data_IF_429853943151
#
_entry.id   IF_429853943151
#
_cell.length_a   1.000
_cell.length_b   1.000
_cell.length_c   1.000
_cell.angle_alpha   90.00
_cell.angle_beta   90.00
_cell.angle_gamma   90.00
#
_symmetry.space_group_name_H-M   'P 1'
#
loop_
_entity.id
_entity.type
_entity.pdbx_description
1 polymer ?
#
# COMPACT_ATOMS: atom_id res chain seq x y z
N UNK A 1 6.18 33.15 -5.02
CA UNK A 1 4.69 32.22 -4.46
C UNK A 1 5.36 30.75 -3.27
N UNK A 2 5.60 30.92 -2.46
CA UNK A 2 5.99 29.98 -1.73
C UNK A 2 4.94 28.45 -1.27
N UNK A 3 3.66 28.53 -2.35
CA UNK A 3 3.16 27.12 -2.38
C UNK A 3 3.23 26.34 -3.21
N UNK A 4 3.61 26.73 -4.48
CA UNK A 4 4.07 26.35 -5.80
C UNK A 4 4.31 24.71 -5.60
N UNK A 5 5.88 24.45 -4.55
CA UNK A 5 6.56 23.30 -4.83
C UNK A 5 6.19 22.40 -4.03
N UNK A 6 5.04 22.65 -2.63
CA UNK A 6 4.89 21.86 -2.16
C UNK A 6 3.38 21.11 -2.99
N UNK A 7 2.28 22.17 -3.98
CA UNK A 7 1.45 21.27 -4.86
C UNK A 7 2.01 20.47 -5.62
N UNK A 8 3.39 20.98 -6.61
CA UNK A 8 3.98 20.38 -7.35
C UNK A 8 4.38 18.95 -7.22
N UNK A 9 5.16 18.87 -5.97
CA UNK A 9 5.71 17.53 -5.23
C UNK A 9 4.61 16.75 -4.64
N UNK A 10 3.16 17.59 -4.06
CA UNK A 10 2.13 16.39 -3.93
C UNK A 10 0.89 15.84 -5.26
N UNK A 11 1.01 16.82 -6.18
CA UNK A 11 0.25 16.34 -7.45
C UNK A 11 1.37 15.17 -8.27
N UNK A 12 2.40 15.47 -8.13
CA UNK A 12 3.40 14.68 -9.09
C UNK A 12 3.59 13.38 -8.51
N UNK A 13 3.57 12.30 -7.28
CA UNK A 13 2.67 11.66 -6.52
C UNK A 13 1.58 10.87 -6.69
N UNK A 14 0.19 11.32 -7.08
CA UNK A 14 -1.02 11.38 -7.18
C UNK A 14 -0.79 10.14 -7.88
N UNK A 15 -0.24 9.57 -8.91
CA UNK A 15 -0.39 9.14 -9.86
C UNK A 15 -0.48 7.39 -9.88
N UNK A 16 1.36 7.57 -9.01
CA UNK A 16 1.46 5.96 -8.31
C UNK A 16 0.07 5.86 -7.20
N UNK A 17 0.49 6.39 -6.37
CA UNK A 17 -0.97 6.27 -5.35
C UNK A 17 -2.27 5.75 -6.01
N UNK A 18 -2.64 6.60 -7.12
CA UNK A 18 -4.02 6.67 -7.38
C UNK A 18 -3.94 4.92 -8.77
N UNK A 19 -3.04 4.10 -9.17
CA UNK A 19 -2.89 3.49 -10.01
C UNK A 19 -3.01 2.21 -8.90
N UNK A 20 -2.60 2.13 -7.23
CA UNK A 20 -2.23 0.76 -6.63
C UNK A 20 -3.14 1.28 -5.41
N UNK A 21 -3.34 2.46 -4.74
CA UNK A 21 -3.73 2.97 -3.88
C UNK A 21 -3.06 3.13 -2.34
N UNK A 22 -1.90 2.65 -2.82
CA UNK A 22 -1.06 3.13 -1.76
C UNK A 22 -0.63 3.60 -1.17
N UNK A 23 -0.50 4.40 -0.07
CA UNK A 23 0.12 5.31 0.57
C UNK A 23 1.39 5.21 1.12
N UNK A 24 2.55 5.53 0.37
CA UNK A 24 3.55 5.29 1.02
C UNK A 24 4.81 6.45 0.40
N UNK A 25 5.06 7.43 1.13
CA UNK A 25 6.01 8.44 1.08
C UNK A 25 7.59 8.59 0.34
N UNK A 26 7.89 7.19 0.06
CA UNK A 26 8.77 6.52 -1.15
C UNK A 26 8.28 7.54 -2.66
N UNK A 27 6.94 7.09 -2.96
CA UNK A 27 6.05 7.44 -4.05
C UNK A 27 6.44 8.81 -4.37
N UNK A 28 6.80 9.67 -3.66
CA UNK A 28 6.82 11.00 -4.03
C UNK A 28 8.63 11.45 -4.04
N UNK A 29 8.97 10.69 -3.54
CA UNK A 29 10.51 10.87 -3.24
C UNK A 29 11.44 11.37 -4.72
N UNK A 30 10.59 10.97 -6.48
CA UNK A 30 11.33 11.44 -7.42
C UNK A 30 11.27 12.74 -7.72
N UNK A 31 9.61 13.25 -7.30
CA UNK A 31 8.98 14.48 -7.20
C UNK A 31 9.63 15.63 -6.00
N UNK A 32 9.96 15.19 -5.18
CA UNK A 32 10.57 15.77 -4.24
C UNK A 32 12.23 15.87 -4.78
N UNK A 33 12.87 15.60 -5.50
CA UNK A 33 13.87 16.34 -6.21
C UNK A 33 13.80 17.27 -7.24
N UNK A 34 12.13 17.96 -7.38
CA UNK A 34 11.87 19.10 -7.72
C UNK A 34 12.13 20.31 -6.93
N UNK A 35 12.15 20.12 -5.34
CA UNK A 35 12.88 20.73 -4.36
C UNK A 35 14.00 21.36 -4.85
N UNK A 36 14.86 20.84 -5.27
CA UNK A 36 16.55 21.38 -5.49
C UNK A 36 16.23 22.58 -6.59
N UNK A 37 16.03 22.90 -7.36
CA UNK A 37 15.53 23.87 -8.69
C UNK A 37 15.05 25.27 -7.81
N UNK A 38 13.82 24.88 -6.98
CA UNK A 38 12.47 25.36 -6.22
C UNK A 38 14.19 26.43 -5.32
N UNK A 39 14.59 25.46 -4.30
CA UNK A 39 15.71 25.92 -3.27
C UNK A 39 16.28 26.52 -4.06
N UNK A 40 17.17 26.40 -5.14
CA UNK A 40 17.92 27.82 -5.39
C UNK A 40 17.62 29.10 -6.36
N UNK A 41 16.65 28.88 -7.12
CA UNK A 41 15.72 29.70 -7.07
C UNK A 41 15.26 31.08 -5.98
N UNK A 42 14.90 30.17 -4.53
CA UNK A 42 14.19 30.84 -3.89
C UNK A 42 15.62 31.59 -2.84
N UNK A 43 16.36 30.86 -2.91
CA UNK A 43 17.65 31.22 -2.01
C UNK A 43 18.13 32.61 -3.10
N UNK A 44 18.49 32.50 -4.11
CA UNK A 44 18.35 33.67 -5.33
C UNK A 44 17.38 35.04 -4.51
N UNK A 45 16.40 34.68 -4.64
CA UNK A 45 15.54 35.86 -4.16
C UNK A 45 14.57 36.10 -3.03
N UNK A 46 15.07 35.00 -2.30
CA UNK A 46 14.48 35.43 -1.08
C UNK A 46 15.32 34.79 0.67
N UNK A 47 16.57 34.19 -0.03
CA UNK A 47 17.76 33.87 0.89
C UNK A 47 17.37 32.30 1.34
N UNK A 48 17.91 31.73 2.00
CA UNK A 48 18.19 30.29 2.66
C UNK A 48 16.63 30.22 3.41
N UNK A 49 16.32 31.21 4.30
CA UNK A 49 15.42 31.39 5.24
C UNK A 49 14.06 30.46 4.26
N UNK A 50 13.90 31.19 3.38
CA UNK A 50 12.79 31.40 2.43
C UNK A 50 12.66 29.90 1.50
N UNK A 51 13.98 29.20 1.98
CA UNK A 51 13.97 28.46 0.74
C UNK A 51 13.63 26.41 2.22
N UNK A 52 14.47 26.97 2.90
CA UNK A 52 14.33 26.08 3.87
C UNK A 52 12.81 25.63 4.53
N UNK A 53 12.07 27.03 4.72
CA UNK A 53 10.53 27.17 5.05
C UNK A 53 9.29 26.33 3.65
N UNK A 54 9.55 26.95 2.79
CA UNK A 54 9.08 26.58 1.25
C UNK A 54 8.93 24.77 1.56
N UNK A 55 10.35 23.98 1.59
CA UNK A 55 10.38 22.75 1.49
C UNK A 55 9.76 22.13 2.98
N UNK A 56 10.57 22.52 3.80
CA UNK A 56 9.12 22.08 5.23
C UNK A 56 7.78 21.79 4.91
N UNK A 57 6.79 23.05 4.11
CA UNK A 57 6.21 23.05 4.08
C UNK A 57 5.60 22.07 3.13
N UNK A 58 6.17 22.09 2.17
CA UNK A 58 5.93 20.92 0.90
C UNK A 58 6.07 19.68 1.86
N UNK A 59 7.48 19.19 2.70
CA UNK A 59 6.93 17.49 3.00
C UNK A 59 5.96 17.31 4.12
N UNK A 60 5.85 18.49 4.91
CA UNK A 60 4.59 18.69 5.78
C UNK A 60 3.24 18.53 4.94
N UNK A 61 3.05 19.14 4.12
CA UNK A 61 2.15 18.26 3.32
C UNK A 61 1.76 17.19 2.71
N UNK A 62 2.94 16.70 2.39
CA UNK A 62 2.22 15.20 1.68
C UNK A 62 2.04 14.03 2.64
N UNK A 63 3.03 14.23 4.10
CA UNK A 63 2.75 13.82 5.15
C UNK A 63 1.17 13.88 5.74
N UNK A 64 1.02 15.36 6.09
CA UNK A 64 -0.85 15.72 6.22
C UNK A 64 -1.27 14.86 5.58
N UNK A 65 -1.34 14.53 3.80
CA UNK A 65 -2.20 14.49 2.95
C UNK A 65 -2.09 12.77 3.14
N UNK A 66 -1.11 12.21 3.37
CA UNK A 66 -0.77 10.78 4.21
C UNK A 66 -1.25 9.76 5.21
N UNK A 67 -1.25 10.84 6.01
CA UNK A 67 -2.08 10.87 7.58
C UNK A 67 -3.23 10.98 7.09
N UNK A 68 -4.14 11.94 6.22
CA UNK A 68 -5.43 12.25 6.24
C UNK A 68 -6.16 11.15 5.25
N UNK A 69 -5.57 10.60 4.34
CA UNK A 69 -6.04 9.77 3.65
C UNK A 69 -6.04 8.05 4.27
N UNK A 70 -5.25 7.70 4.81
CA UNK A 70 -5.11 6.80 5.76
C UNK A 70 -5.73 6.17 7.11
N UNK A 71 -6.08 7.82 7.52
CA UNK A 71 -6.31 8.33 9.53
C UNK A 71 -5.09 7.33 10.26
N UNK A 72 -4.35 6.84 9.31
CA UNK A 72 -2.42 6.53 10.44
C UNK A 72 -1.79 6.95 9.88
N UNK A 73 -0.76 7.35 11.10
CA UNK A 73 0.89 7.64 10.65
C UNK A 73 1.43 6.89 9.73
N UNK A 74 2.22 7.36 8.95
CA UNK A 74 3.05 6.86 8.05
C UNK A 74 3.85 6.03 8.51
N UNK A 75 4.73 4.92 7.94
CA UNK A 75 5.94 4.05 8.60
C UNK A 75 6.55 4.85 8.71
N UNK A 76 7.68 4.99 9.66
CA UNK A 76 9.34 5.33 10.36
C UNK A 76 10.26 5.65 8.67
N UNK A 77 10.30 4.17 8.36
CA UNK A 77 11.05 4.25 7.41
C UNK A 77 11.06 4.62 5.89
N UNK A 78 9.86 4.44 5.35
CA UNK A 78 9.43 5.94 4.29
C UNK A 78 9.43 6.79 4.83
N UNK A 79 8.94 7.39 5.77
CA UNK A 79 9.24 8.65 5.99
C UNK A 79 10.39 9.77 5.78
N UNK A 80 11.74 8.67 7.03
CA UNK A 80 12.81 8.69 7.03
C UNK A 80 13.83 9.16 5.30
N UNK A 81 13.11 8.15 4.74
CA UNK A 81 13.73 8.20 3.23
C UNK A 81 13.31 9.42 2.39
N UNK A 82 11.77 9.81 2.85
CA UNK A 82 11.56 10.90 1.98
C UNK A 82 11.71 12.14 2.66
N UNK A 83 11.85 12.49 4.06
CA UNK A 83 12.49 13.47 4.75
C UNK A 83 14.08 13.64 4.03
N UNK A 84 15.25 12.37 4.26
CA UNK A 84 16.31 12.56 3.65
C UNK A 84 16.33 12.95 2.16
N UNK A 85 15.62 12.43 1.34
CA UNK A 85 15.52 12.85 -0.24
C UNK A 85 15.35 14.81 0.09
N UNK A 86 14.28 14.64 0.56
CA UNK A 86 13.66 16.31 0.45
C UNK A 86 15.37 16.99 1.13
N UNK A 87 15.14 17.08 1.91
CA UNK A 87 16.66 17.54 3.14
C UNK A 87 17.73 18.03 1.71
N UNK A 88 18.05 16.33 1.06
CA UNK A 88 19.53 16.34 0.19
C UNK A 88 19.25 17.20 -1.02
N UNK A 89 17.63 17.41 -1.33
CA UNK A 89 17.47 17.82 -2.60
C UNK A 89 17.73 19.59 -2.13
N UNK A 90 17.19 20.20 -0.82
CA UNK A 90 17.25 21.64 -0.77
C UNK A 90 18.41 22.29 -0.26
N UNK A 91 19.63 21.66 0.05
CA UNK A 91 20.89 21.27 0.58
C UNK A 91 21.67 21.63 -0.73
N UNK A 92 21.42 20.92 -1.74
CA UNK A 92 21.43 20.77 -3.34
C UNK A 92 21.28 22.21 -4.44
N UNK A 93 19.82 22.39 -3.51
CA UNK A 93 19.50 23.74 -4.35
C UNK A 93 20.45 25.16 -3.45
N UNK A 94 20.72 24.99 -2.11
CA UNK A 94 21.84 26.18 -1.30
C UNK A 94 22.81 26.15 -2.36
N UNK A 95 23.78 25.09 -2.58
CA UNK A 95 24.74 24.99 -3.08
C UNK A 95 25.02 25.31 -4.24
N UNK A 96 23.81 25.20 -5.23
CA UNK A 96 23.95 25.18 -6.50
C UNK A 96 23.48 26.87 -7.01
N UNK A 97 22.80 26.93 -5.64
CA UNK A 97 22.27 28.92 -5.63
C UNK A 97 23.41 29.89 -6.15
N UNK A 98 22.98 30.48 -7.34
CA UNK A 98 24.20 31.28 -7.81
C UNK A 98 24.23 32.86 -7.51
N UNK A 99 24.84 32.79 -5.90
CA UNK A 99 24.86 34.23 -5.49
C UNK A 99 26.36 34.42 -5.63
N UNK A 100 26.43 35.88 -6.37
CA UNK A 100 27.80 36.60 -6.17
C UNK A 100 28.47 36.71 -5.39
N UNK A 101 29.31 35.72 -4.60
CA UNK A 101 30.17 35.71 -3.62
C UNK A 101 31.28 34.53 -4.38
N UNK A 102 32.76 35.38 -4.94
CA UNK A 102 33.41 34.11 -5.57
C UNK A 102 34.15 33.89 -4.70
N UNK A 103 34.43 33.96 -3.61
CA UNK A 103 35.57 33.05 -2.81
C UNK A 103 35.38 31.66 -2.72
N UNK A 104 34.28 31.26 -2.73
CA UNK A 104 33.47 30.33 -2.08
C UNK A 104 32.98 29.36 -3.35
N UNK A 105 33.07 30.20 -4.23
CA UNK A 105 31.66 29.31 -5.36
C UNK A 105 31.64 28.02 -6.43
N UNK A 106 33.60 27.76 -6.13
CA UNK A 106 33.53 25.84 -6.35
C UNK A 106 33.57 25.22 -5.74
N UNK A 107 33.71 25.04 -4.12
CA UNK A 107 33.32 24.62 -2.94
C UNK A 107 31.86 24.46 -2.54
N UNK A 108 31.11 25.64 -2.66
CA UNK A 108 29.76 25.22 -2.73
C UNK A 108 29.25 24.30 -4.19
N UNK A 109 29.29 24.65 -4.84
CA UNK A 109 29.08 23.73 -6.17
C UNK A 109 29.37 22.13 -5.90
N UNK A 110 30.35 22.00 -5.44
CA UNK A 110 30.88 20.57 -5.40
C UNK A 110 30.10 20.09 -4.64
N UNK A 111 29.84 21.09 -3.51
CA UNK A 111 28.79 20.18 -2.37
C UNK A 111 27.48 20.18 -3.00
N UNK A 112 26.65 21.25 -3.78
CA UNK A 112 25.36 20.97 -3.99
C UNK A 112 25.05 19.59 -4.91
N UNK A 113 26.17 19.36 -5.64
CA UNK A 113 26.29 18.64 -6.99
C UNK A 113 26.59 17.58 -5.79
N UNK A 114 27.33 16.94 -4.71
CA UNK A 114 27.57 15.85 -4.43
C UNK A 114 26.04 15.38 -3.36
N UNK A 115 25.24 16.25 -2.97
CA UNK A 115 23.58 16.47 -2.67
C UNK A 115 22.81 16.19 -3.02
N UNK A 116 22.79 16.46 -4.54
CA UNK A 116 22.12 16.11 -5.77
C UNK A 116 22.49 14.68 -5.83
N UNK A 117 23.50 14.26 -6.09
CA UNK A 117 24.07 12.68 -6.18
C UNK A 117 23.93 11.93 -5.07
N UNK A 118 23.46 12.19 -3.69
CA UNK A 118 23.36 11.38 -2.77
C UNK A 118 21.50 11.08 -2.76
N UNK A 119 20.70 12.44 -3.17
CA UNK A 119 19.57 12.52 -3.03
C UNK A 119 19.05 11.45 -4.51
N UNK A 120 19.77 11.57 -5.45
CA UNK A 120 19.23 10.41 -6.10
C UNK A 120 19.89 8.86 -5.96
N UNK A 121 20.89 8.99 -5.22
CA UNK A 121 21.39 7.79 -4.86
C UNK A 121 20.60 6.99 -3.73
N UNK A 122 19.82 8.25 -2.37
CA UNK A 122 19.01 7.95 -1.76
C UNK A 122 17.86 7.39 -2.08
N UNK A 123 17.18 8.02 -3.23
CA UNK A 123 15.82 7.53 -3.95
C UNK A 123 15.96 6.24 -4.67
N UNK A 124 17.35 5.72 -4.99
CA UNK A 124 17.17 4.24 -5.43
C UNK A 124 17.40 3.45 -4.92
N UNK A 125 17.95 3.68 -3.55
CA UNK A 125 18.49 2.68 -2.38
C UNK A 125 17.07 2.63 -1.57
N UNK A 126 15.93 3.34 -1.52
CA UNK A 126 14.99 3.55 -0.94
C UNK A 126 13.92 2.43 -1.50
N UNK A 127 13.93 2.49 -2.44
CA UNK A 127 12.89 1.48 -3.15
C UNK A 127 12.70 -0.32 -2.75
N UNK A 128 11.35 -0.40 -2.16
CA UNK A 128 10.69 -1.55 -1.44
C UNK A 128 11.54 -3.11 -2.35
N UNK A 129 12.71 -3.89 -1.87
CA UNK A 129 13.15 -4.79 -2.60
C UNK A 129 11.99 -5.66 -2.52
N UNK A 130 12.03 -6.28 -3.87
CA UNK A 130 10.85 -7.03 -4.29
C UNK A 130 11.20 -8.56 -2.88
N UNK A 131 10.12 -8.99 -2.98
CA UNK A 131 9.74 -10.58 -2.05
C UNK A 131 11.10 -11.45 -1.62
N UNK A 132 12.04 -11.96 -1.11
CA UNK A 132 12.92 -12.38 -0.79
C UNK A 132 12.19 -13.97 -0.51
N UNK A 133 13.03 -15.13 -1.26
CA UNK A 133 12.60 -16.45 -0.20
C UNK A 133 12.86 -16.35 1.32
N UNK A 134 12.40 -17.04 1.68
CA UNK A 134 12.64 -17.36 2.72
C UNK A 134 13.89 -18.13 3.16
N UNK A 135 14.64 -17.28 3.74
CA UNK A 135 15.94 -17.81 4.07
C UNK A 135 16.20 -19.60 5.09
N UNK A 136 15.25 -19.79 5.94
CA UNK A 136 15.20 -21.45 5.94
C UNK A 136 14.20 -22.43 5.37
N UNK A 137 14.32 -23.41 6.13
CA UNK A 137 13.55 -24.54 5.10
C UNK A 137 12.22 -24.03 5.39
N UNK A 138 11.42 -24.07 4.70
CA UNK A 138 9.97 -23.33 3.39
C UNK A 138 9.10 -24.73 4.28
N UNK A 139 8.14 -24.97 4.99
CA UNK A 139 7.20 -25.93 5.10
C UNK A 139 6.19 -26.51 3.85
N UNK A 140 6.11 -27.63 3.80
CA UNK A 140 5.45 -28.13 2.74
C UNK A 140 3.83 -27.47 3.15
N UNK A 141 3.13 -27.00 1.89
CA UNK A 141 1.70 -26.70 1.69
C UNK A 141 1.11 -27.42 0.45
N UNK A 142 0.36 -28.22 0.86
CA UNK A 142 -0.59 -28.56 -0.22
C UNK A 142 -1.67 -27.76 -0.72
N UNK A 143 -1.75 -27.54 -1.89
CA UNK A 143 -2.91 -27.30 -2.67
C UNK A 143 -3.67 -28.01 -2.89
N UNK A 144 -4.82 -27.49 -2.87
CA UNK A 144 -6.33 -28.72 -3.65
C UNK A 144 -7.14 -27.27 -4.67
N UNK A 145 -7.33 -26.97 -5.65
CA UNK A 145 -8.12 -26.40 -6.28
C UNK A 145 -8.73 -26.34 -7.87
N UNK A 146 -9.91 -26.14 -7.62
CA UNK A 146 -10.58 -25.85 -8.98
C UNK A 146 -10.59 -25.02 -10.08
N UNK A 147 -9.57 -24.03 -9.36
CA UNK A 147 -9.09 -22.42 -9.80
C UNK A 147 -7.79 -22.57 -10.99
N UNK A 148 -7.39 -21.95 -11.62
CA UNK A 148 -6.62 -22.33 -12.57
C UNK A 148 -5.12 -21.60 -12.01
N UNK A 149 -4.59 -22.06 -11.00
CA UNK A 149 -3.62 -21.39 -10.02
C UNK A 149 -2.26 -21.91 -10.58
N UNK A 150 -1.88 -23.60 -11.00
CA UNK A 150 -0.79 -23.72 -11.44
C UNK A 150 -0.71 -23.95 -13.50
N UNK A 151 -1.69 -23.78 -14.07
CA UNK A 151 -1.98 -23.67 -15.27
C UNK A 151 -2.52 -22.20 -15.77
N UNK A 152 -1.64 -22.22 -17.26
CA UNK A 152 -2.37 -20.94 -17.90
C UNK A 152 -3.18 -21.57 -18.69
N UNK A 153 -4.43 -20.63 -19.16
CA UNK A 153 -5.95 -20.97 -19.86
C UNK A 153 -5.92 -20.97 -21.25
N UNK A 154 -6.46 -21.68 -21.68
CA UNK A 154 -5.71 -22.21 -22.83
C UNK A 154 -5.11 -22.50 -23.90
N UNK A 155 -3.85 -23.13 -23.13
CA UNK A 155 -2.81 -23.63 -23.57
C UNK A 155 -2.78 -25.12 -23.23
N UNK A 156 -2.02 -26.12 -23.22
CA UNK A 156 -1.76 -27.63 -23.28
C UNK A 156 -0.47 -27.96 -22.90
N UNK A 157 -0.10 -28.94 -22.52
CA UNK A 157 0.95 -29.52 -21.85
C UNK A 157 1.77 -28.44 -21.30
N UNK A 158 3.00 -29.52 -21.69
CA UNK A 158 4.00 -28.29 -20.09
C UNK A 158 4.48 -26.61 -20.63
N UNK A 159 3.77 -25.78 -22.12
CA UNK A 159 3.49 -24.76 -22.22
C UNK A 159 2.51 -24.10 -21.11
N UNK A 160 1.49 -25.22 -20.83
CA UNK A 160 0.40 -24.53 -20.09
C UNK A 160 0.62 -23.92 -18.29
N UNK A 161 2.00 -24.93 -18.15
CA UNK A 161 2.52 -24.82 -16.80
C UNK A 161 2.76 -23.82 -16.38
N UNK A 162 1.79 -22.57 -15.69
CA UNK A 162 2.38 -21.53 -14.85
C UNK A 162 1.89 -21.43 -13.57
N UNK A 163 2.52 -20.27 -12.75
CA UNK A 163 1.99 -20.58 -11.72
C UNK A 163 1.11 -19.06 -11.72
N UNK A 164 -0.03 -18.99 -11.00
CA UNK A 164 -0.78 -17.91 -11.02
C UNK A 164 -0.05 -16.94 -10.09
N UNK A 165 -0.19 -15.61 -9.79
CA UNK A 165 0.61 -14.71 -8.95
C UNK A 165 0.84 -14.69 -7.17
N UNK A 166 -0.18 -15.23 -7.11
CA UNK A 166 -0.44 -15.74 -5.45
C UNK A 166 0.43 -16.97 -5.53
N UNK A 167 0.51 -17.67 -6.22
CA UNK A 167 1.22 -19.03 -5.72
C UNK A 167 2.86 -18.61 -6.12
N UNK A 168 3.49 -17.97 -6.98
CA UNK A 168 4.25 -17.03 -6.94
C UNK A 168 5.16 -16.75 -5.59
N UNK A 169 4.03 -15.38 -5.29
CA UNK A 169 4.61 -15.33 -3.55
C UNK A 169 4.51 -16.36 -2.38
N UNK A 170 3.72 -17.50 -2.30
CA UNK A 170 3.24 -18.34 -1.67
C UNK A 170 4.81 -19.20 -1.68
N UNK A 171 5.24 -19.24 -3.02
CA UNK A 171 6.49 -20.24 -2.98
C UNK A 171 7.72 -19.63 -2.55
N UNK A 172 7.67 -17.95 -2.05
CA UNK A 172 8.87 -17.50 -1.25
C UNK A 172 8.61 -17.71 0.32
N UNK A 173 7.72 -18.52 0.64
CA UNK A 173 7.36 -18.99 1.96
C UNK A 173 7.34 -20.23 2.30
N UNK A 174 6.80 -21.05 1.22
CA UNK A 174 6.32 -22.15 1.50
C UNK A 174 7.07 -23.41 0.18
N UNK A 175 7.09 -24.66 0.78
CA UNK A 175 6.98 -25.48 -0.48
C UNK A 175 5.94 -26.14 -1.28
N UNK A 176 5.18 -25.23 -1.96
CA UNK A 176 4.04 -25.55 -2.65
C UNK A 176 4.06 -26.55 -3.48
N UNK A 177 3.09 -27.56 -3.14
CA UNK A 177 3.05 -28.85 -3.87
C UNK A 177 1.20 -28.73 -4.39
N UNK A 178 0.62 -28.79 -5.66
CA UNK A 178 -0.20 -29.34 -5.75
C UNK A 178 -1.08 -30.42 -5.53
N UNK A 179 -2.33 -30.54 -4.98
CA UNK A 179 -3.05 -32.63 -4.76
C UNK A 179 -4.11 -31.94 -5.64
N UNK A 180 -4.32 -33.51 -5.76
CA UNK A 180 -5.76 -33.74 -6.78
C UNK A 180 -6.80 -34.16 -5.40
N UNK A 181 -6.46 -34.49 -4.57
CA UNK A 181 -7.33 -35.07 -3.32
C UNK A 181 -6.40 -35.16 -1.83
N UNK A 182 -7.64 -34.86 -0.99
CA UNK A 182 -6.67 -34.71 0.34
C UNK A 182 -6.56 -36.67 1.43
N UNK A 183 -6.76 -37.50 0.31
CA UNK A 183 -6.09 -39.04 0.40
C UNK A 183 -4.64 -38.43 0.03
N UNK A 184 -3.94 -37.75 -0.78
CA UNK A 184 -2.69 -37.41 -1.53
C UNK A 184 -2.10 -36.45 0.00
N UNK A 185 -2.42 -36.01 0.97
CA UNK A 185 -1.82 -35.37 1.87
C UNK A 185 -0.50 -34.85 2.02
N UNK A 186 -0.09 -36.48 2.19
CA UNK A 186 1.07 -36.88 2.60
C UNK A 186 1.73 -36.27 4.08
N UNK A 187 2.93 -35.55 3.84
CA UNK A 187 3.15 -35.18 5.84
C UNK A 187 2.92 -33.55 5.38
N UNK A 188 2.39 -33.45 4.36
CA UNK A 188 1.83 -31.79 4.36
C UNK A 188 1.34 -31.80 6.23
N UNK A 189 1.36 -30.37 6.60
CA UNK A 189 0.93 -30.20 7.91
C UNK A 189 -0.07 -28.60 7.56
N UNK A 190 -0.42 -28.29 6.50
CA UNK A 190 -0.69 -26.90 5.77
C UNK A 190 -1.51 -27.47 4.33
N UNK A 191 -2.80 -27.18 4.54
CA UNK A 191 -3.51 -26.93 3.53
C UNK A 191 -3.90 -25.93 2.75
N UNK A 192 -4.33 -25.59 1.65
CA UNK A 192 -5.25 -24.41 1.22
C UNK A 192 -6.24 -25.32 0.28
N UNK A 193 -7.18 -24.88 0.46
CA UNK A 193 -8.95 -25.24 -0.64
C UNK A 193 -8.54 -23.84 -0.78
N UNK A 194 -8.86 -23.85 -2.58
CA UNK A 194 -9.26 -23.06 -2.94
C UNK A 194 -10.55 -23.23 -4.16
N UNK A 195 -11.63 -23.14 -3.72
CA UNK A 195 -12.89 -23.61 -4.69
C UNK A 195 -12.62 -24.88 -5.11
N UNK A 196 -12.47 -26.07 -4.88
CA UNK A 196 -12.03 -27.46 -5.16
C UNK A 196 -13.54 -27.71 -6.06
N UNK A 197 -12.78 -29.09 -6.61
CA UNK A 197 -14.16 -30.14 -7.14
C UNK A 197 -15.00 -30.48 -5.88
N UNK A 198 -16.32 -31.14 -6.29
CA UNK A 198 -16.87 -32.07 -5.37
C UNK A 198 -16.22 -33.16 -4.71
N UNK A 199 -15.61 -33.21 -3.74
CA UNK A 199 -15.11 -34.32 -2.93
C UNK A 199 -16.30 -35.67 -2.75
N UNK A 200 -15.56 -37.10 -2.57
CA UNK A 200 -16.29 -37.80 -2.63
C UNK A 200 -16.23 -38.52 -1.33
N UNK A 201 -17.07 -39.22 -0.67
CA UNK A 201 -17.26 -39.30 0.75
C UNK A 201 -16.07 -39.79 1.22
N UNK A 202 -15.41 -40.53 0.84
CA UNK A 202 -14.00 -40.77 1.71
C UNK A 202 -12.97 -39.72 1.40
N UNK A 203 -13.08 -38.98 0.16
CA UNK A 203 -12.25 -37.28 0.74
C UNK A 203 -12.74 -36.73 1.65
N UNK A 204 -13.96 -36.42 2.05
CA UNK A 204 -14.14 -35.82 2.68
C UNK A 204 -13.98 -36.17 4.57
N UNK A 205 -14.13 -37.54 4.10
CA UNK A 205 -13.82 -37.98 6.03
C UNK A 205 -12.37 -38.22 6.07
N UNK A 206 -11.71 -38.25 4.86
CA UNK A 206 -9.82 -38.28 4.79
C UNK A 206 -9.52 -36.97 5.27
N UNK A 207 -9.96 -35.62 4.59
CA UNK A 207 -9.81 -34.44 4.89
C UNK A 207 -10.38 -34.19 6.70
N UNK A 208 -11.09 -33.81 7.38
CA UNK A 208 -11.74 -34.16 8.52
C UNK A 208 -10.82 -35.09 9.56
N UNK A 209 -10.02 -36.34 9.27
CA UNK A 209 -9.14 -37.30 9.85
C UNK A 209 -8.21 -36.22 9.53
N UNK A 210 -7.49 -35.34 8.53
CA UNK A 210 -6.52 -34.83 8.56
C UNK A 210 -6.83 -33.73 9.46
N UNK A 211 -7.52 -32.85 9.17
CA UNK A 211 -7.14 -31.62 10.22
C UNK A 211 -7.31 -31.89 11.73
N UNK A 212 -8.57 -32.92 12.02
CA UNK A 212 -8.74 -33.29 13.06
C UNK A 212 -7.35 -33.75 13.70
N UNK A 213 -6.64 -34.39 13.52
CA UNK A 213 -5.08 -34.88 13.34
C UNK A 213 -4.33 -34.33 14.00
N UNK A 214 -4.40 -32.60 13.65
CA UNK A 214 -3.57 -32.09 13.67
C UNK A 214 -2.88 -31.08 12.33
N UNK A 215 -3.71 -31.31 11.34
CA UNK A 215 -3.90 -30.22 10.29
C UNK A 215 -4.12 -28.68 10.54
N UNK A 216 -3.50 -27.93 9.27
CA UNK A 216 -3.92 -26.45 9.15
C UNK A 216 -4.70 -26.48 7.81
N UNK A 217 -5.76 -26.36 7.91
CA UNK A 217 -6.24 -25.74 6.51
C UNK A 217 -7.10 -24.24 6.54
N UNK A 218 -6.82 -23.57 5.22
CA UNK A 218 -7.16 -22.36 4.83
C UNK A 218 -8.20 -22.45 3.74
N UNK A 219 -9.48 -22.34 4.05
CA UNK A 219 -10.53 -22.79 2.81
C UNK A 219 -11.17 -21.50 2.62
N UNK A 220 -10.87 -21.21 1.05
CA UNK A 220 -11.58 -20.13 0.37
C UNK A 220 -12.63 -20.56 -0.24
N UNK A 221 -14.10 -20.42 0.04
CA UNK A 221 -15.47 -20.98 -0.24
C UNK A 221 -16.34 -20.00 -0.92
N UNK A 222 -16.16 -19.62 -1.75
CA UNK A 222 -17.28 -18.46 -2.23
C UNK A 222 -18.42 -19.45 -2.85
N UNK A 223 -19.85 -19.36 -3.05
CA UNK A 223 -21.15 -19.80 -2.87
C UNK A 223 -21.27 -18.72 -4.56
N UNK A 224 -20.68 -17.78 -5.23
CA UNK A 224 -20.61 -17.06 -6.06
C UNK A 224 -19.76 -16.44 -6.73
N UNK A 225 -18.84 -17.75 -7.27
CA UNK A 225 -17.55 -17.24 -7.77
C UNK A 225 -17.42 -16.36 -9.08
N UNK A 226 -16.81 -14.89 -9.45
CA UNK A 226 -16.82 -14.09 -10.50
C UNK A 226 -15.70 -13.75 -10.81
N UNK A 227 -14.88 -15.24 -10.52
CA UNK A 227 -13.34 -15.45 -11.23
C UNK A 227 -13.88 -15.43 -13.36
N UNK A 228 -12.92 -14.34 -13.77
CA UNK A 228 -12.49 -14.49 -14.92
C UNK A 228 -12.13 -15.67 -15.89
N UNK A 229 -12.91 -16.49 -16.61
CA UNK A 229 -12.22 -17.56 -17.76
C UNK A 229 -12.70 -17.28 -18.95
N UNK A 230 -11.27 -17.63 -19.89
CA UNK A 230 -11.78 -17.43 -20.80
C UNK A 230 -12.21 -18.51 -21.74
N UNK A 231 -12.19 -19.30 -21.02
CA UNK A 231 -13.28 -20.61 -21.23
C UNK A 231 -15.05 -20.46 -21.35
N UNK A 232 -15.61 -21.06 -22.14
CA UNK A 232 -17.34 -20.77 -22.37
C UNK A 232 -18.19 -21.68 -21.16
N UNK A 233 -19.17 -21.14 -20.78
CA UNK A 233 -20.25 -21.73 -20.31
C UNK A 233 -20.44 -23.62 -20.08
N UNK A 234 -20.13 -24.28 -19.53
CA UNK A 234 -20.27 -25.37 -19.45
C UNK A 234 -19.03 -26.08 -20.06
N UNK A 235 -18.28 -26.00 -20.04
CA UNK A 235 -16.87 -26.58 -20.37
C UNK A 235 -16.54 -27.21 -19.03
N UNK A 236 -15.88 -28.46 -18.60
CA UNK A 236 -15.58 -28.92 -17.66
C UNK A 236 -14.20 -28.79 -16.75
N UNK A 237 -13.66 -28.08 -17.61
CA UNK A 237 -11.94 -27.19 -16.71
C UNK A 237 -12.63 -26.40 -16.06
N UNK A 238 -13.72 -25.53 -16.37
CA UNK A 238 -14.01 -24.55 -15.40
C UNK A 238 -14.16 -25.33 -13.88
N UNK A 239 -13.66 -23.93 -13.11
CA UNK A 239 -14.09 -24.54 -11.41
C UNK A 239 -15.61 -24.46 -11.06
N UNK A 240 -15.80 -25.04 -10.30
CA UNK A 240 -17.26 -24.58 -9.58
C UNK A 240 -17.67 -23.17 -9.55
N UNK A 241 -18.89 -22.80 -9.85
CA UNK A 241 -19.37 -21.79 -9.75
C UNK A 241 -19.86 -21.16 -8.48
N UNK A 242 -19.91 -22.05 -7.57
CA UNK A 242 -20.14 -22.42 -5.99
C UNK A 242 -19.68 -23.35 -5.88
N UNK A 243 -19.50 -23.41 -4.48
CA UNK A 243 -18.61 -23.86 -3.58
C UNK A 243 -19.07 -25.35 -3.41
N UNK A 244 -18.57 -26.54 -3.36
CA UNK A 244 -19.12 -27.69 -3.06
C UNK A 244 -18.69 -27.75 -2.09
N UNK A 245 -18.43 -27.48 -0.80
CA UNK A 245 -17.77 -27.82 0.75
C UNK A 245 -19.08 -27.28 1.61
N UNK A 246 -19.90 -26.72 0.69
CA UNK A 246 -21.26 -26.28 2.24
C UNK A 246 -21.07 -26.98 3.17
N UNK A 247 -21.75 -28.44 2.62
CA UNK A 247 -21.99 -29.24 3.75
C UNK A 247 -20.87 -29.28 5.14
N UNK A 248 -19.62 -29.99 4.07
CA UNK A 248 -19.16 -29.97 5.22
C UNK A 248 -18.34 -28.71 6.19
N UNK A 249 -18.16 -27.37 5.32
CA UNK A 249 -18.35 -26.39 6.33
C UNK A 249 -19.17 -26.21 7.31
N UNK A 250 -20.28 -26.35 7.20
CA UNK A 250 -21.31 -26.75 7.97
C UNK A 250 -20.73 -27.74 9.08
N UNK A 251 -20.18 -28.89 8.91
CA UNK A 251 -20.08 -29.99 9.58
C UNK A 251 -18.71 -29.74 10.41
N UNK A 252 -18.04 -28.71 10.03
CA UNK A 252 -16.79 -28.22 10.57
C UNK A 252 -17.52 -26.82 11.62
N UNK A 253 -18.55 -26.30 11.68
CA UNK A 253 -19.53 -25.73 12.57
C UNK A 253 -19.40 -24.16 12.39
N UNK A 254 -19.67 -24.09 10.91
CA UNK A 254 -20.21 -22.98 10.70
C UNK A 254 -20.79 -22.87 8.96
N UNK A 255 -21.92 -21.91 9.15
CA UNK A 255 -22.60 -21.96 7.75
C UNK A 255 -22.54 -20.56 6.83
N UNK A 256 -22.14 -20.71 5.50
CA UNK A 256 -22.39 -20.18 4.88
C UNK A 256 -23.40 -20.06 3.88
N UNK A 257 -23.60 -18.32 3.87
CA UNK A 257 -24.66 -17.97 3.54
C UNK A 257 -24.85 -16.84 2.78
N UNK A 258 -25.60 -16.85 1.67
CA UNK A 258 -25.56 -15.57 0.25
C UNK A 258 -25.66 -14.29 1.32
N UNK A 259 -24.75 -13.07 0.92
CA UNK A 259 -24.58 -11.74 0.90
C UNK A 259 -25.57 -11.08 -0.16
N UNK A 260 -26.10 -10.23 0.22
CA UNK A 260 -26.88 -9.53 -0.85
C UNK A 260 -26.02 -8.74 -1.34
N UNK A 261 -24.76 -8.25 -0.91
CA UNK A 261 -24.07 -7.55 -1.99
C UNK A 261 -22.93 -8.29 -2.99
N UNK A 262 -23.95 -7.94 -4.07
CA UNK A 262 -23.21 -8.82 -5.04
C UNK A 262 -21.70 -7.68 -5.75
N UNK A 263 -21.30 -6.81 -5.10
CA UNK A 263 -20.57 -5.89 -6.02
C UNK A 263 -18.92 -6.24 -5.39
N UNK A 264 -17.53 -5.67 -5.70
CA UNK A 264 -16.83 -5.04 -5.22
C UNK A 264 -16.45 -4.14 -4.31
N UNK A 265 -15.93 -4.63 -3.23
CA UNK A 265 -15.78 -3.95 -1.89
C UNK A 265 -14.68 -4.57 -1.31
N UNK A 266 -13.84 -3.10 -0.95
CA UNK A 266 -12.68 -2.47 -0.15
C UNK A 266 -12.73 -2.84 1.26
N UNK A 267 -12.51 -4.16 2.03
CA UNK A 267 -13.09 -4.41 3.09
C UNK A 267 -11.90 -4.03 4.02
N UNK A 268 -11.84 -3.37 4.94
CA UNK A 268 -10.47 -3.10 6.07
C UNK A 268 -11.18 -4.13 7.32
N UNK A 269 -9.47 -4.69 7.71
CA UNK A 269 -9.81 -5.54 8.69
C UNK A 269 -9.84 -5.03 9.70
N UNK A 270 -9.81 -5.73 11.35
CA UNK A 270 -9.58 -4.79 12.57
C UNK A 270 -7.89 -4.44 12.35
N UNK A 271 -6.86 -5.10 12.26
CA UNK A 271 -5.35 -5.01 12.00
C UNK A 271 -5.55 -3.47 11.10
N UNK A 272 -6.14 -3.29 10.08
CA UNK A 272 -6.59 -2.64 9.10
C UNK A 272 -5.71 -3.10 8.00
N UNK A 273 -5.15 -4.04 7.56
CA UNK A 273 -5.25 -4.71 6.51
C UNK A 273 -6.34 -4.24 5.33
N UNK A 274 -5.97 -4.20 3.94
CA UNK A 274 -7.10 -4.22 3.30
C UNK A 274 -7.49 -5.04 2.37
N UNK A 275 -8.20 -5.57 2.28
CA UNK A 275 -8.85 -7.33 1.03
C UNK A 275 -9.52 -6.16 -0.05
N UNK A 276 -9.32 -7.01 -1.08
CA UNK A 276 -10.67 -6.47 -2.15
C UNK A 276 -11.57 -7.66 -2.10
N UNK A 277 -12.45 -8.03 -1.95
CA UNK A 277 -13.61 -8.91 -2.06
C UNK A 277 -14.47 -8.82 -2.65
N UNK A 278 -15.21 -9.61 -3.57
CA UNK A 278 -16.22 -9.65 -4.72
C UNK A 278 -17.07 -10.29 -4.72
N UNK A 279 -18.70 -10.34 -4.16
CA UNK A 279 -19.27 -11.34 -4.29
C UNK A 279 -19.91 -11.85 -2.92
N UNK A 280 -18.89 -11.63 -2.12
CA UNK A 280 -18.47 -12.09 -0.82
C UNK A 280 -19.95 -12.48 -0.17
N UNK A 281 -19.33 -13.87 0.62
CA UNK A 281 -20.36 -14.37 1.18
C UNK A 281 -20.39 -13.77 2.81
N UNK A 282 -21.71 -13.94 3.49
CA UNK A 282 -21.44 -14.07 4.82
C UNK A 282 -21.18 -15.73 5.56
N UNK A 283 -21.03 -15.35 6.41
CA UNK A 283 -20.18 -16.67 7.74
C UNK A 283 -21.53 -16.38 8.83
N UNK A 284 -22.58 -17.36 9.43
CA UNK A 284 -23.47 -17.45 10.02
C UNK A 284 -23.63 -18.71 10.94
N UNK A 285 -24.38 -18.82 12.27
CA UNK A 285 -24.41 -19.74 12.73
C UNK A 285 -23.38 -20.71 13.29
N UNK A 286 -22.12 -20.01 14.18
CA UNK A 286 -21.24 -20.57 14.35
C UNK A 286 -21.20 -21.80 15.55
N UNK A 287 -20.26 -23.05 15.92
CA UNK A 287 -20.45 -23.71 17.08
C UNK A 287 -19.55 -22.94 17.94
N UNK A 288 -19.62 -23.14 19.07
CA UNK A 288 -18.71 -23.26 20.44
C UNK A 288 -17.17 -22.98 19.87
N UNK A 289 -16.67 -24.08 19.05
CA UNK A 289 -15.31 -24.27 18.53
C UNK A 289 -15.02 -23.54 16.95
N UNK A 290 -15.96 -22.42 16.81
CA UNK A 290 -16.03 -22.01 15.79
C UNK A 290 -15.78 -20.38 16.29
N UNK A 291 -15.51 -19.44 15.93
CA UNK A 291 -14.91 -18.37 16.10
C UNK A 291 -15.17 -17.51 14.19
N UNK A 292 -16.34 -16.50 14.37
CA UNK A 292 -16.70 -15.79 13.10
C UNK A 292 -15.86 -14.59 13.60
N UNK A 293 -15.23 -14.06 12.70
CA UNK A 293 -14.63 -12.82 12.46
C UNK A 293 -14.36 -11.90 11.67
N UNK A 294 -13.65 -10.69 11.41
CA UNK A 294 -14.00 -9.83 10.24
C UNK A 294 -14.83 -9.88 9.78
N UNK A 295 -15.71 -9.14 10.20
CA UNK A 295 -17.06 -8.54 9.74
C UNK A 295 -17.98 -9.83 8.63
N UNK A 296 -17.65 -11.01 9.61
CA UNK A 296 -18.59 -12.28 9.03
C UNK A 296 -17.64 -12.73 7.91
N UNK A 297 -16.65 -12.27 7.55
CA UNK A 297 -16.35 -12.94 6.17
C UNK A 297 -15.03 -14.25 6.50
N UNK A 298 -14.64 -14.24 7.60
CA UNK A 298 -13.50 -15.13 8.15
C UNK A 298 -14.14 -15.93 9.07
N UNK A 299 -14.03 -17.30 9.58
CA UNK A 299 -13.73 -18.34 10.75
C UNK A 299 -13.00 -19.03 11.12
N UNK A 300 -12.66 -18.70 12.16
CA UNK A 300 -11.47 -19.95 12.62
C UNK A 300 -12.22 -20.74 13.60
N UNK A 301 -12.16 -22.29 13.11
CA UNK A 301 -12.55 -23.30 13.52
C UNK A 301 -11.47 -24.16 14.06
N UNK A 302 -11.88 -24.95 15.62
CA UNK A 302 -11.02 -25.53 16.05
C UNK A 302 -11.46 -27.01 15.77
N UNK A 303 -10.52 -27.77 15.52
CA UNK A 303 -11.42 -29.23 15.46
C UNK A 303 -9.96 -30.34 15.61
N UNK A 304 -10.26 -30.82 16.65
CA UNK A 304 -9.81 -31.89 17.13
C UNK A 304 -8.05 -31.28 17.79
N UNK A 305 -7.37 -31.64 17.12
CA UNK A 305 -5.65 -31.09 17.40
C UNK A 305 -5.35 -29.97 16.35
N UNK A 306 -5.91 -30.12 15.52
CA UNK A 306 -5.92 -28.80 13.96
C UNK A 306 -6.77 -27.68 14.46
N UNK A 307 -6.73 -27.03 13.43
CA UNK A 307 -7.55 -25.82 12.75
C UNK A 307 -7.94 -25.49 11.08
N UNK A 308 -9.29 -25.10 10.84
CA UNK A 308 -9.86 -25.12 9.57
C UNK A 308 -9.72 -23.43 10.00
N UNK A 309 -9.49 -22.56 8.95
CA UNK A 309 -10.13 -21.11 8.79
C UNK A 309 -10.31 -21.31 7.00
N UNK A 310 -11.73 -20.32 7.28
CA UNK A 310 -12.91 -20.83 6.52
C UNK A 310 -13.26 -19.34 6.02
N UNK A 311 -12.63 -18.93 5.30
CA UNK A 311 -12.87 -17.37 4.04
C UNK A 311 -14.57 -17.62 2.73
N UNK A 312 -15.00 -16.50 2.92
CA UNK A 312 -16.16 -16.61 2.45
C UNK A 312 -16.20 -16.09 1.02
N UNK A 313 -15.03 -16.09 0.54
CA UNK A 313 -14.46 -15.92 -1.32
C UNK A 313 -13.61 -16.25 -1.31
N UNK A 314 -13.24 -16.86 -2.68
CA UNK A 314 -12.88 -17.37 -3.20
C UNK A 314 -11.99 -16.64 -4.36
N UNK A 315 -12.94 -15.68 -4.66
CA UNK A 315 -11.73 -14.57 -5.93
C UNK A 315 -10.78 -13.81 -4.92
N UNK A 316 -11.21 -13.68 -3.80
CA UNK A 316 -10.21 -12.84 -3.07
C UNK A 316 -8.65 -13.21 -3.42
N UNK A 317 -8.02 -14.28 -3.99
CA UNK A 317 -6.85 -14.73 -4.37
C UNK A 317 -6.73 -14.65 -6.14
N UNK A 318 -7.46 -13.96 -7.06
CA UNK A 318 -7.92 -13.48 -8.02
C UNK A 318 -6.50 -12.09 -7.97
N UNK A 319 -5.33 -12.53 -9.08
CA UNK A 319 -4.26 -11.45 -8.79
C UNK A 319 -4.78 -10.00 -9.31
N UNK A 320 -6.40 -9.47 -9.92
CA UNK A 320 -6.71 -8.40 -10.39
C UNK A 320 -7.55 -7.64 -9.30
N UNK A 321 -7.61 -8.57 -8.02
CA UNK A 321 -8.67 -7.86 -6.99
C UNK A 321 -7.20 -7.15 -5.81
N UNK A 322 -5.65 -7.48 -6.34
CA UNK A 322 -5.28 -7.23 -5.59
C UNK A 322 -3.23 -6.90 -5.66
N UNK A 323 -3.21 -6.86 -7.53
CA UNK A 323 -2.69 -6.27 -8.10
C UNK A 323 -2.33 -6.23 -9.35
N UNK A 324 -1.63 -5.23 -8.79
CA UNK A 324 -1.72 -3.47 -10.54
C UNK A 324 -0.92 -4.25 -11.95
N UNK A 325 0.35 -4.50 -10.97
CA UNK A 325 0.76 -5.51 -12.45
C UNK A 325 1.74 -6.78 -12.07
N UNK A 326 0.45 -7.81 -13.08
CA UNK A 326 0.51 -9.28 -13.03
C UNK A 326 2.05 -9.90 -13.29
N UNK A 327 2.79 -8.81 -14.30
CA UNK A 327 4.03 -9.55 -14.34
C UNK A 327 5.22 -8.85 -13.39
N UNK A 328 5.16 -8.53 -12.04
CA UNK A 328 5.69 -7.84 -11.06
C UNK A 328 5.33 -8.52 -9.51
N UNK A 329 4.56 -9.49 -9.45
CA UNK A 329 3.76 -9.95 -8.26
C UNK A 329 4.82 -10.38 -7.24
N UNK A 330 6.36 -10.20 -7.32
CA UNK A 330 6.92 -10.06 -6.02
C UNK A 330 7.49 -9.03 -5.39
N UNK A 331 6.47 -7.23 -6.62
CA UNK A 331 7.23 -6.56 -6.31
C UNK A 331 6.18 -5.96 -5.19
N UNK A 332 6.23 -5.71 -3.98
CA UNK A 332 5.01 -5.45 -3.14
C UNK A 332 4.35 -3.96 -3.25
N UNK A 333 5.52 -3.12 -4.61
CA UNK A 333 5.05 -1.55 -4.48
C UNK A 333 3.54 -1.58 -5.97
N UNK A 334 3.91 -2.77 -5.88
CA UNK A 334 2.15 -3.08 -7.31
C UNK A 334 1.12 -3.71 -6.85
N UNK A 335 1.10 -4.06 -5.59
CA UNK A 335 0.19 -4.55 -4.42
C UNK A 335 -1.47 -3.62 -4.17
N UNK A 336 -2.20 -4.08 -4.32
CA UNK A 336 -3.09 -3.11 -4.58
C UNK A 336 -4.35 -3.63 -3.16
N UNK A 337 -4.19 -4.27 -2.32
CA UNK A 337 -4.39 -5.01 -1.71
C UNK A 337 -3.46 -5.71 -0.45
N UNK A 338 -3.75 -6.37 0.69
CA UNK A 338 -2.86 -7.24 1.25
C UNK A 338 -3.46 -8.40 1.53
N UNK A 339 -3.78 -9.06 0.51
CA UNK A 339 -4.24 -10.68 0.20
C UNK A 339 -3.36 -11.41 0.39
N UNK A 340 -2.17 -11.15 -0.60
CA UNK A 340 -1.26 -12.10 -0.54
C UNK A 340 -0.62 -12.78 1.59
N UNK A 341 -0.24 -11.48 2.23
CA UNK A 341 0.08 -11.08 3.63
C UNK A 341 -1.02 -12.16 4.32
N UNK A 342 -2.18 -11.21 3.83
CA UNK A 342 -3.29 -12.40 4.69
C UNK A 342 -3.78 -13.87 4.66
N UNK A 343 -3.50 -14.62 3.15
CA UNK A 343 -3.08 -15.39 2.87
C UNK A 343 -1.84 -16.41 3.43
N UNK A 344 -0.91 -15.56 3.47
CA UNK A 344 0.28 -16.12 4.16
C UNK A 344 0.28 -16.45 5.36
N UNK A 345 -0.18 -15.54 6.26
CA UNK A 345 -0.16 -15.26 7.88
C UNK A 345 -1.43 -16.07 8.39
N UNK A 346 -2.61 -16.49 7.66
CA UNK A 346 -3.33 -17.54 8.41
C UNK A 346 -2.85 -18.97 7.42
N UNK A 347 -1.72 -19.41 6.80
CA UNK A 347 -0.88 -20.62 6.69
C UNK A 347 -0.05 -20.38 7.31
N UNK A 348 0.11 -19.83 8.34
CA UNK A 348 1.12 -19.57 9.56
C UNK A 348 2.56 -19.14 8.68
N UNK A 349 2.73 -18.52 7.75
CA UNK A 349 4.08 -17.84 7.36
C UNK A 349 3.95 -16.25 7.41
N UNK A 350 4.50 -15.40 8.16
CA UNK A 350 3.97 -14.25 7.61
C UNK A 350 4.67 -13.42 6.43
N UNK A 351 3.98 -12.27 5.84
CA UNK A 351 4.65 -12.07 5.05
C UNK A 351 5.09 -9.97 5.70
N UNK A 352 6.05 -9.55 5.07
CA UNK A 352 6.16 -8.17 5.35
C UNK A 352 4.84 -7.19 5.86
N UNK A 353 4.38 -6.52 6.95
CA UNK A 353 4.03 -6.07 7.29
C UNK A 353 3.80 -4.44 6.70
N UNK A 354 2.61 -4.03 7.24
CA UNK A 354 2.75 -2.34 7.97
C UNK A 354 2.43 -1.22 6.09
N UNK A 355 1.71 -1.64 5.88
CA UNK A 355 1.58 -0.91 4.34
C UNK A 355 0.05 -0.12 4.59
N UNK A 356 -0.26 0.95 3.63
CA UNK A 356 -1.04 1.81 4.39
C UNK A 356 -1.95 2.44 3.20
N UNK A 357 -3.12 2.06 2.97
CA UNK A 357 -4.27 2.19 2.19
C UNK A 357 -5.07 3.46 2.65
N UNK A 358 -5.61 3.78 0.80
CA UNK A 358 -6.37 4.82 0.51
C UNK A 358 -7.93 4.33 1.33
N UNK A 359 -8.43 4.64 2.46
CA UNK A 359 -9.82 4.52 2.79
C UNK A 359 -11.27 4.30 1.37
N UNK A 360 -11.31 5.36 1.14
CA UNK A 360 -12.08 5.79 0.25
C UNK A 360 -11.67 6.72 -0.74
N UNK A 361 -12.42 7.01 -1.53
CA UNK A 361 -12.48 7.80 -2.74
C UNK A 361 -12.40 9.67 -2.10
N UNK A 362 -13.45 9.56 -1.53
CA UNK A 362 -13.87 10.95 -0.92
C UNK A 362 -12.98 11.16 0.37
N UNK A 363 -12.27 9.99 1.22
CA UNK A 363 -11.19 9.92 2.04
C UNK A 363 -9.91 10.66 1.35
N UNK A 364 -9.62 10.56 -0.34
CA UNK A 364 -8.58 10.93 -0.67
C UNK A 364 -8.64 12.37 -1.56
N UNK A 365 -9.87 12.54 -1.67
CA UNK A 365 -10.38 13.68 -2.19
C UNK A 365 -9.88 14.97 -0.86
N UNK A 366 -11.15 14.54 0.33
CA UNK A 366 -10.73 15.01 1.68
C UNK A 366 -9.25 15.20 1.77
N UNK A 367 -8.41 14.60 1.64
CA UNK A 367 -6.89 14.59 2.34
C UNK A 367 -5.92 15.73 1.79
N UNK A 368 -6.45 15.24 0.04
CA UNK A 368 -5.75 16.51 -0.98
C UNK A 368 -6.34 17.90 -0.66
N UNK A 369 -7.24 18.33 -0.05
CA UNK A 369 -8.11 19.34 -0.31
C UNK A 369 -7.48 19.70 0.99
N UNK A 370 -7.38 19.37 2.17
CA UNK A 370 -6.91 19.69 3.40
C UNK A 370 -5.33 19.81 3.86
N UNK A 371 -4.25 19.23 2.84
CA UNK A 371 -3.44 19.16 2.51
C UNK A 371 -3.19 20.25 1.56
N UNK A 372 -3.73 20.93 1.10
CA UNK A 372 -3.34 21.88 0.06
C UNK A 372 -4.02 23.45 1.04
N UNK A 373 -4.66 23.54 1.65
CA UNK A 373 -5.09 23.99 2.69
C UNK A 373 -3.95 24.29 3.56
N UNK A 374 -3.80 23.59 4.78
CA UNK A 374 -2.50 23.41 5.36
C UNK A 374 -1.19 23.84 4.49
N UNK A 375 -0.48 23.47 3.11
CA UNK A 375 0.25 24.27 2.27
C UNK A 375 0.44 26.09 2.32
N UNK A 376 -1.09 26.28 2.09
CA UNK A 376 -1.18 27.64 1.49
C UNK A 376 -1.52 27.95 2.50
N UNK A 377 -1.72 27.53 4.12
CA UNK A 377 -1.18 28.52 5.38
C UNK A 377 0.00 28.84 5.91
N UNK A 378 0.66 27.16 5.46
CA UNK A 378 1.92 27.73 6.00
C UNK A 378 3.21 28.39 5.04
N UNK A 379 2.87 28.33 3.65
CA UNK A 379 3.13 29.80 2.58
C UNK A 379 2.98 31.28 3.43
N UNK A 380 1.37 31.14 3.42
CA UNK A 380 1.62 32.33 4.37
C UNK A 380 2.02 32.78 5.41
N UNK A 381 2.18 32.11 5.85
CA UNK A 381 2.95 32.46 7.42
C UNK A 381 4.42 32.74 6.63
N UNK A 382 5.12 31.82 5.73
CA UNK A 382 6.12 32.36 5.33
C UNK A 382 6.47 33.53 4.58
N UNK A 383 5.56 33.98 3.59
CA UNK A 383 5.33 35.33 3.40
C UNK A 383 5.38 35.93 4.37
N UNK A 384 4.64 36.11 5.00
CA UNK A 384 4.75 37.41 6.28
C UNK A 384 6.16 37.45 7.11
N UNK A 385 6.72 36.12 7.28
CA UNK A 385 8.33 36.01 8.03
C UNK A 385 9.44 36.52 6.87
N UNK A 386 9.10 35.70 5.93
CA UNK A 386 10.13 36.00 5.13
C UNK A 386 10.06 37.50 3.43
N UNK A 387 9.00 38.38 3.57
CA UNK A 387 8.72 39.04 2.60
C UNK A 387 9.26 40.36 2.60
N UNK A 388 8.97 40.87 1.60
CA UNK A 388 10.20 42.21 1.62
C UNK A 388 9.57 43.08 2.46
N UNK A 389 10.34 43.09 3.90
CA UNK A 389 9.98 44.54 4.70
C UNK A 389 9.89 45.45 4.29
N UNK A 390 8.38 45.71 3.45
CA UNK A 390 8.33 47.28 3.34
C UNK A 390 8.20 48.25 4.69
N UNK A 391 9.25 48.77 5.46
CA UNK A 391 9.02 49.74 6.34
C UNK A 391 8.68 50.75 6.34
N UNK A 392 7.29 51.24 5.32
CA UNK A 392 6.68 52.27 4.97
C UNK A 392 5.12 52.03 5.75
N UNK A 393 5.16 51.57 7.00
CA UNK A 393 3.38 52.28 7.31
C UNK A 393 3.38 52.42 9.16
N UNK A 394 4.23 52.90 9.25
CA UNK A 394 4.31 53.75 11.00
C UNK A 394 5.50 55.53 10.38
N UNK A 395 5.24 55.97 9.13
CA UNK A 395 6.06 57.68 9.46
C UNK A 395 5.24 58.08 10.42
N UNK A 396 5.31 58.46 12.02
CA UNK A 396 4.26 58.76 12.42
C UNK A 396 4.90 60.51 12.21
N UNK A 397 4.33 61.31 12.08
CA UNK A 397 4.45 62.60 11.14
C UNK A 397 4.94 63.17 12.36
N UNK A 398 6.13 63.72 12.04
CA UNK A 398 6.65 64.90 12.80
C UNK A 398 6.31 66.20 12.34
N UNK A 399 5.61 67.02 13.32
CA UNK A 399 5.33 68.29 13.04
C UNK A 399 6.10 69.20 12.90
N UNK A 400 6.49 69.83 11.50
CA UNK A 400 7.46 71.09 10.97
C UNK A 400 7.61 72.44 12.29
N UNK A 401 8.86 72.34 12.97
CA UNK A 401 8.88 73.48 13.43
C UNK A 401 9.00 75.21 12.54
N UNK A 402 8.16 75.82 13.01
CA UNK A 402 8.26 77.10 12.44
C UNK A 402 9.47 77.81 12.33
N UNK A 403 9.83 78.26 11.68
CA UNK A 403 11.11 79.08 11.23
C UNK A 403 11.18 79.98 11.56
N UNK A 404 11.06 80.81 12.85
CA UNK A 404 11.66 82.06 13.23
C UNK A 404 12.87 82.80 12.89
N UNK A 405 12.54 84.15 11.93
CA UNK A 405 13.38 85.15 11.43
C UNK A 405 13.05 85.87 12.41
N UNK A 406 14.54 86.15 12.97
CA UNK A 406 14.50 87.43 13.36
C UNK A 406 14.52 88.93 12.99
N UNK A 407 14.25 89.96 13.77
CA UNK A 407 14.52 91.07 12.88
C UNK A 407 15.38 92.10 12.26
N UNK A 408 15.29 92.93 11.38
CA UNK A 408 16.84 93.43 11.00
C UNK A 408 16.12 94.66 11.72
N UNK A 409 17.34 95.12 12.52
CA UNK A 409 17.12 96.71 13.40
C UNK A 409 18.28 97.39 12.37
N UNK A 410 17.86 98.79 12.39
CA UNK A 410 18.28 100.04 12.07
C UNK A 410 19.26 100.26 11.00
#
# INVERSE_FOLDING_TARGET
>A
MLWLPGVLVLLGGLPGLLATGQVDPRGWMLTALLLAPVAAWLVVRRGVGAAFWASAGATGMILCCAFLATWRVPAVEPVLWFLSVALLATLAGFGLAHRHIPAFAGARRAMGIGCALLALAAWWFAKEPPLKPFPGKRPELAVITGLPLFWREGEKGLAAKADAPIITILRQRFEVEPVDSPLGLGKAKRLLLAQPRAFSMNELVALHGWISGGGTALILADPQLRWPLVLPLGDRRRPPSVTLLSAMIEVLGVKLLPDADAGEVRHFLGDGRMLTLYAASVLGKASPDCRIIEGRRVARCVVGRGSATIVADADLIDDRLWLADPSAPLDPAQWTADTPQFVAQLLGQPLPEGRRWVRTGDALVGAVRWAVLVGFFWAALGTVLFGPWNGARFSLARPRLARQEPEKGD
#
